data_IF_171282329248
#
_entry.id   IF_171282329248
#
_cell.length_a   1.000
_cell.length_b   1.000
_cell.length_c   1.000
_cell.angle_alpha   90.00
_cell.angle_beta   90.00
_cell.angle_gamma   90.00
#
_symmetry.space_group_name_H-M   'P 1'
#
loop_
_entity.id
_entity.type
_entity.pdbx_description
1 polymer ?
#
# COMPACT_ATOMS: atom_id res chain seq x y z
N UNK A 1 -0.69 -1.69 -13.22
CA UNK A 1 0.30 -1.31 -11.40
C UNK A 1 -0.01 -2.39 -10.82
N UNK A 2 -0.86 -3.38 -10.62
CA UNK A 2 -0.60 -4.56 -10.26
C UNK A 2 1.04 -5.47 -10.96
N UNK A 3 0.40 -5.47 -12.43
CA UNK A 3 1.39 -5.96 -13.73
C UNK A 3 2.98 -5.39 -13.07
N UNK A 4 3.25 -3.84 -13.05
CA UNK A 4 4.50 -3.17 -12.16
C UNK A 4 4.96 -4.25 -11.30
N UNK A 5 4.62 -3.93 -10.11
CA UNK A 5 4.55 -4.64 -8.97
C UNK A 5 4.86 -6.31 -9.05
N UNK A 6 4.06 -6.85 -9.36
CA UNK A 6 4.38 -8.54 -9.53
C UNK A 6 5.47 -8.56 -10.29
N UNK A 7 5.64 -7.93 -11.62
CA UNK A 7 6.98 -7.81 -12.16
C UNK A 7 8.52 -7.39 -11.47
N UNK A 8 8.15 -6.71 -10.70
CA UNK A 8 9.51 -6.25 -9.79
C UNK A 8 9.89 -7.05 -8.51
N UNK A 9 8.66 -7.77 -7.90
CA UNK A 9 8.44 -8.89 -7.01
C UNK A 9 9.05 -10.10 -7.73
N UNK A 10 9.13 -10.54 -8.64
CA UNK A 10 9.25 -11.72 -9.86
C UNK A 10 11.04 -12.09 -10.01
N UNK A 11 11.73 -10.85 -9.27
CA UNK A 11 12.96 -10.30 -9.79
C UNK A 11 13.74 -10.14 -10.75
N UNK A 12 14.88 -9.72 -11.20
CA UNK A 12 16.16 -9.24 -11.13
C UNK A 12 15.52 -9.27 -13.37
N UNK A 13 15.43 -10.34 -13.03
CA UNK A 13 14.72 -10.90 -14.88
C UNK A 13 13.78 -9.64 -15.08
N UNK A 14 13.29 -9.49 -14.08
CA UNK A 14 11.44 -9.33 -14.75
C UNK A 14 11.31 -7.37 -14.74
N UNK A 15 12.67 -6.97 -14.00
CA UNK A 15 12.62 -5.30 -13.93
C UNK A 15 12.58 -4.91 -14.90
N UNK A 16 12.72 -5.09 -16.45
CA UNK A 16 12.26 -3.92 -17.56
C UNK A 16 11.03 -4.25 -17.72
N UNK A 17 10.18 -5.27 -17.84
CA UNK A 17 8.87 -5.26 -17.77
C UNK A 17 8.23 -4.73 -16.46
N UNK A 18 8.87 -5.00 -15.34
CA UNK A 18 8.17 -3.53 -14.38
C UNK A 18 8.30 -2.19 -14.36
N UNK A 19 9.14 -1.98 -15.50
CA UNK A 19 9.55 -0.41 -15.38
C UNK A 19 8.54 -0.26 -16.40
N UNK A 20 8.73 -0.79 -17.70
CA UNK A 20 7.52 -0.23 -18.60
C UNK A 20 6.22 -0.40 -18.60
N UNK A 21 5.85 -1.54 -17.51
CA UNK A 21 4.47 -1.59 -16.94
C UNK A 21 4.13 0.16 -16.36
N UNK A 22 4.96 -0.16 -15.51
CA UNK A 22 4.78 1.82 -14.71
C UNK A 22 5.08 2.86 -15.70
N UNK A 23 5.57 2.79 -16.76
CA UNK A 23 6.03 3.89 -17.13
C UNK A 23 5.04 4.11 -18.79
N UNK A 24 3.77 2.93 -18.72
CA UNK A 24 2.91 2.94 -19.17
C UNK A 24 1.54 3.85 -18.98
N UNK A 25 1.62 3.93 -17.47
CA UNK A 25 1.12 4.47 -16.89
C UNK A 25 1.27 6.25 -16.43
N UNK A 26 2.45 5.98 -15.94
CA UNK A 26 2.71 7.56 -15.54
C UNK A 26 2.98 8.27 -16.62
N UNK A 27 3.07 8.03 -17.53
CA UNK A 27 3.32 8.70 -18.82
C UNK A 27 2.20 9.88 -19.29
N UNK A 28 1.02 8.92 -18.63
CA UNK A 28 -0.04 9.10 -19.02
C UNK A 28 -0.72 10.29 -18.18
N UNK A 29 0.17 10.63 -17.12
CA UNK A 29 -0.21 11.65 -15.91
C UNK A 29 1.03 13.30 -16.29
N UNK A 30 2.43 12.51 -16.52
CA UNK A 30 3.25 13.54 -16.76
C UNK A 30 3.72 13.81 -17.63
N UNK A 31 3.73 14.32 -18.98
CA UNK A 31 4.17 14.47 -19.93
C UNK A 31 5.70 14.57 -20.45
N UNK A 32 6.18 15.08 -19.28
CA UNK A 32 7.93 14.71 -19.03
C UNK A 32 8.37 13.16 -18.12
N UNK A 33 7.15 12.00 -18.30
CA UNK A 33 7.69 11.13 -17.57
C UNK A 33 8.95 10.53 -18.23
N UNK A 34 9.79 9.80 -17.98
CA UNK A 34 10.60 9.03 -18.35
C UNK A 34 10.97 7.60 -17.74
N UNK A 35 11.22 6.25 -18.56
CA UNK A 35 11.29 5.08 -18.12
C UNK A 35 12.04 5.15 -16.40
N UNK A 36 11.88 4.73 -15.83
CA UNK A 36 12.94 4.69 -14.38
C UNK A 36 13.86 4.18 -14.01
N UNK A 37 14.93 4.32 -13.83
CA UNK A 37 16.27 2.91 -13.76
C UNK A 37 16.41 2.74 -12.62
N UNK A 38 15.44 2.78 -11.40
CA UNK A 38 15.43 2.40 -9.94
C UNK A 38 15.36 0.45 -10.16
N UNK A 39 15.94 -0.15 -9.62
CA UNK A 39 16.51 -1.92 -9.43
C UNK A 39 16.07 -1.85 -8.06
N UNK A 40 15.70 -3.40 -7.56
CA UNK A 40 15.41 -3.59 -6.61
C UNK A 40 14.49 -3.29 -5.83
N UNK A 41 14.35 -2.96 -4.33
CA UNK A 41 13.28 -2.46 -3.35
C UNK A 41 12.94 -0.87 -3.90
N UNK A 42 14.02 -0.50 -4.17
CA UNK A 42 14.00 0.82 -5.19
C UNK A 42 12.85 1.05 -5.61
N UNK A 43 13.02 0.15 -6.69
CA UNK A 43 11.84 0.09 -7.76
C UNK A 43 10.49 -0.02 -7.18
N UNK A 44 10.67 -1.52 -6.64
CA UNK A 44 8.87 -1.57 -5.74
C UNK A 44 8.68 -0.43 -5.26
N UNK A 45 9.42 0.20 -4.09
CA UNK A 45 9.02 1.82 -3.74
C UNK A 45 8.44 2.76 -4.48
N UNK A 46 8.90 2.88 -5.50
CA UNK A 46 8.71 3.66 -6.58
C UNK A 46 6.86 3.62 -7.23
N UNK A 47 6.91 2.44 -7.31
CA UNK A 47 5.52 1.56 -7.87
C UNK A 47 4.45 1.75 -7.17
N UNK A 48 5.09 1.42 -5.65
CA UNK A 48 3.91 1.63 -4.26
C UNK A 48 3.59 3.18 -4.29
N UNK A 49 4.86 4.13 -4.41
CA UNK A 49 4.27 5.38 -4.52
C UNK A 49 3.20 5.85 -5.04
N UNK A 50 3.52 5.24 -6.78
CA UNK A 50 2.53 5.66 -8.14
C UNK A 50 1.54 4.85 -7.67
N UNK A 51 1.33 3.97 -6.76
CA UNK A 51 -0.12 3.45 -6.05
C UNK A 51 -0.96 3.99 -5.89
N UNK A 52 0.03 4.86 -4.78
CA UNK A 52 -0.51 5.61 -3.66
C UNK A 52 -1.30 7.10 -4.47
N UNK A 53 -0.41 7.71 -5.44
CA UNK A 53 -0.54 8.80 -5.92
C UNK A 53 -2.05 8.24 -7.13
N UNK A 54 -2.01 7.27 -7.94
CA UNK A 54 -2.87 7.05 -8.91
C UNK A 54 -4.41 6.84 -7.90
N UNK A 55 -4.12 5.87 -7.41
CA UNK A 55 -5.59 5.13 -6.40
C UNK A 55 -5.66 6.24 -4.81
N UNK A 56 -5.71 7.44 -4.96
CA UNK A 56 -5.79 8.09 -3.87
C UNK A 56 -7.66 8.16 -3.53
N UNK A 57 -7.80 8.19 -2.02
CA UNK A 57 -9.04 7.82 -1.94
C UNK A 57 -9.96 6.59 -2.47
N UNK A 58 -9.91 6.35 -3.26
CA UNK A 58 -9.90 4.74 -3.55
C UNK A 58 -10.22 3.62 -2.69
N UNK A 59 -9.88 3.92 -1.53
CA UNK A 59 -9.16 3.24 -0.41
C UNK A 59 -8.44 1.87 -0.62
N UNK A 60 -7.76 2.12 -1.50
CA UNK A 60 -6.31 0.47 -1.52
C UNK A 60 -5.47 0.78 -0.77
N UNK A 61 -4.75 2.08 -0.08
CA UNK A 61 -3.86 1.78 0.90
C UNK A 61 -4.14 1.13 2.18
N UNK A 62 -4.95 1.23 2.83
CA UNK A 62 -4.79 0.32 3.55
C UNK A 62 -4.61 -1.38 3.49
N UNK A 63 -5.09 -1.93 2.21
CA UNK A 63 -5.13 -2.93 1.61
C UNK A 63 -3.01 -3.26 1.32
N UNK A 64 -2.77 -2.27 0.46
CA UNK A 64 -1.59 -2.09 0.16
C UNK A 64 -0.31 -2.19 1.08
N UNK A 65 -0.16 -1.68 1.70
CA UNK A 65 -0.06 -1.18 3.44
C UNK A 65 -0.35 -3.11 4.16
N UNK A 66 -0.73 -3.36 4.22
CA UNK A 66 -1.52 -4.62 5.35
C UNK A 66 -0.68 -6.07 4.46
N UNK A 67 -0.63 -5.96 2.89
CA UNK A 67 0.06 -7.19 2.04
C UNK A 67 1.03 -7.06 2.32
N UNK A 68 1.57 -5.63 2.19
CA UNK A 68 3.21 -5.54 1.89
C UNK A 68 3.95 -5.44 3.12
N UNK A 69 3.26 -5.62 4.70
CA UNK A 69 3.49 -5.69 5.62
C UNK A 69 4.53 -4.57 6.12
N UNK A 70 4.16 -3.24 6.00
CA UNK A 70 4.67 -1.71 5.86
C UNK A 70 3.97 -1.08 6.74
N UNK A 71 4.24 -0.50 7.64
CA UNK A 71 3.67 0.13 8.81
C UNK A 71 3.10 1.73 8.58
N UNK A 72 2.02 1.97 8.74
CA UNK A 72 1.57 3.14 8.49
C UNK A 72 2.50 4.29 9.28
N UNK A 73 2.97 5.32 8.54
CA UNK A 73 3.11 6.48 9.27
C UNK A 73 3.18 7.66 8.25
N UNK A 74 2.81 8.49 9.44
CA UNK A 74 2.55 10.22 8.90
C UNK A 74 2.80 10.90 9.45
N UNK A 75 3.89 12.09 9.25
CA UNK A 75 4.44 13.27 9.84
C UNK A 75 3.05 14.00 10.65
N UNK A 76 3.96 14.22 11.75
CA UNK A 76 3.09 14.84 12.61
C UNK A 76 2.73 16.65 12.95
N UNK A 77 3.56 17.05 11.38
CA UNK A 77 3.38 18.25 10.89
C UNK A 77 2.17 18.74 9.92
N UNK A 78 1.47 19.78 9.73
CA UNK A 78 0.67 20.29 9.13
C UNK A 78 -0.98 19.53 8.91
N UNK A 79 -1.47 19.55 8.04
CA UNK A 79 -2.90 18.64 8.23
C UNK A 79 -2.91 17.20 8.31
N UNK A 80 -1.50 17.02 9.56
CA UNK A 80 -2.00 15.56 9.89
C UNK A 80 -1.40 16.13 11.60
N UNK A 81 -1.71 17.31 11.83
CA UNK A 81 -2.06 17.16 13.62
C UNK A 81 -2.67 16.34 14.13
N UNK A 82 -2.83 15.79 15.31
CA UNK A 82 -3.56 14.73 16.41
C UNK A 82 -4.78 15.33 16.40
N UNK A 83 -5.03 16.44 16.03
CA UNK A 83 -6.43 17.09 16.17
C UNK A 83 -7.09 16.81 14.86
N UNK A 84 -6.26 16.79 13.52
CA UNK A 84 -7.00 15.86 12.39
C UNK A 84 -6.70 14.40 12.08
N UNK A 85 -5.98 13.63 12.78
CA UNK A 85 -5.66 12.47 12.31
C UNK A 85 -5.17 12.10 13.81
N UNK A 86 -6.74 11.33 14.15
CA UNK A 86 -6.41 10.68 15.60
C UNK A 86 -5.24 9.06 15.89
N UNK A 87 -5.22 9.21 14.58
CA UNK A 87 -4.01 7.64 14.25
C UNK A 87 -2.92 8.19 12.89
N UNK A 88 -1.81 8.32 13.55
CA UNK A 88 -0.10 8.85 12.66
C UNK A 88 0.55 7.25 12.31
N UNK A 89 0.30 6.19 13.40
CA UNK A 89 1.55 5.79 13.22
C UNK A 89 0.36 4.41 13.81
N UNK A 90 0.73 3.32 13.27
CA UNK A 90 0.34 1.53 13.13
C UNK A 90 1.26 0.56 12.69
N UNK A 91 1.88 0.24 13.21
CA UNK A 91 3.04 -0.96 13.13
C UNK A 91 2.81 -1.78 11.88
N UNK A 92 3.98 -2.43 11.40
CA UNK A 92 3.43 -3.66 10.84
C UNK A 92 2.93 -4.80 11.13
N UNK A 93 2.12 -5.39 10.91
CA UNK A 93 1.89 -6.46 11.46
C UNK A 93 0.74 -6.51 12.63
N UNK A 94 0.31 -5.02 13.59
CA UNK A 94 -0.38 -4.45 14.20
C UNK A 94 -1.57 -5.17 13.62
N UNK A 95 -2.71 -5.97 14.79
CA UNK A 95 -3.99 -6.05 15.04
C UNK A 95 -4.82 -5.38 14.71
N UNK A 96 -4.87 -4.08 14.53
CA UNK A 96 -5.39 -3.11 13.81
C UNK A 96 -5.14 -2.97 12.03
N UNK A 97 -4.76 -3.70 11.42
CA UNK A 97 -4.80 -3.92 10.17
C UNK A 97 -6.19 -5.15 9.98
N UNK A 98 -6.50 -5.70 11.29
CA UNK A 98 -7.62 -6.67 10.75
C UNK A 98 -9.15 -5.92 11.47
N UNK A 99 -10.07 -6.14 10.67
CA UNK A 99 -11.38 -5.76 11.20
C UNK A 99 -11.45 -6.92 12.28
N UNK A 100 -12.33 -6.68 13.85
CA UNK A 100 -12.83 -7.69 14.16
C UNK A 100 -14.06 -8.17 13.72
N UNK A 101 -14.59 -9.62 14.04
CA UNK A 101 -15.52 -9.81 13.91
C UNK A 101 -16.45 -9.09 14.68
N UNK A 102 -17.76 -8.65 14.62
CA UNK A 102 -18.65 -8.22 15.13
C UNK A 102 -19.00 -9.38 16.59
N UNK A 103 -19.15 -8.40 17.93
CA UNK A 103 -19.43 -8.81 18.71
C UNK A 103 -20.95 -9.16 18.81
N UNK A 104 -21.94 -8.87 18.02
CA UNK A 104 -23.29 -9.34 17.56
C UNK A 104 -23.17 -10.87 16.99
N UNK A 105 -22.01 -11.10 16.09
CA UNK A 105 -21.89 -12.77 15.59
C UNK A 105 -21.19 -13.39 16.73
N UNK A 106 -20.49 -12.91 17.35
CA UNK A 106 -19.73 -14.04 18.39
C UNK A 106 -20.93 -14.30 19.99
N UNK A 107 -22.11 -13.34 20.05
CA UNK A 107 -22.57 -13.85 20.81
C UNK A 107 -23.65 -14.61 20.31
N UNK A 108 -23.76 -15.06 18.85
CA UNK A 108 -24.79 -15.84 18.62
C UNK A 108 -23.92 -17.31 18.25
N UNK A 109 -22.91 -17.09 17.72
CA UNK A 109 -22.07 -18.54 17.62
C UNK A 109 -20.78 -18.57 18.60
N UNK A 110 -21.17 -19.29 19.70
CA UNK A 110 -20.05 -19.33 20.69
C UNK A 110 -18.69 -20.52 20.09
N UNK A 111 -18.85 -20.77 18.51
CA UNK A 111 -17.63 -21.76 18.54
C UNK A 111 -16.97 -20.46 17.61
N UNK A 112 -17.38 -18.99 17.32
CA UNK A 112 -16.30 -18.09 17.03
C UNK A 112 -15.75 -17.32 17.71
N UNK A 113 -14.45 -17.09 17.43
CA UNK A 113 -13.38 -16.91 18.18
C UNK A 113 -13.20 -15.44 17.70
N UNK A 114 -12.30 -14.81 18.42
CA UNK A 114 -12.38 -13.34 18.30
C UNK A 114 -10.79 -13.57 17.21
N UNK A 115 -10.05 -12.50 16.33
CA UNK A 115 -9.24 -12.59 15.31
C UNK A 115 -8.48 -12.26 16.60
N UNK A 116 -6.89 -12.39 16.37
CA UNK A 116 -5.72 -12.25 17.60
C UNK A 116 -4.55 -11.63 16.94
#
# INVERSE_FOLDING_TARGET
MIEAEANARLGVANEPAARTALFSLVSQRDPNAVISTNTGQALIDEILVQRRIELWGEGFNFLDLKRANLPLKRSTRGSFSLTQARITEVPAGDLQWQWFFPISAINVNPNLVQND
#
